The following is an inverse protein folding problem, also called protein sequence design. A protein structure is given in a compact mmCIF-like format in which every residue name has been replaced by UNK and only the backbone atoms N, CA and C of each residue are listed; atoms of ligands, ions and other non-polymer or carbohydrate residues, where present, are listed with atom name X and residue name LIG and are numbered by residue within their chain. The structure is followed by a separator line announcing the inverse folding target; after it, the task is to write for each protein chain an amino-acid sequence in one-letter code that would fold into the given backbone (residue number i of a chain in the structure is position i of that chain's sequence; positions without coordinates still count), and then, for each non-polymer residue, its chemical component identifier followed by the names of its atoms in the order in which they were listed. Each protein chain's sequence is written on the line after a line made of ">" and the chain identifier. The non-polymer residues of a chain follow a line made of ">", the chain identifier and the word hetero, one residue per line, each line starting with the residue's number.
data_IF_688679756951
#
_entry.id   IF_688679756951
#
_cell.length_a   1.000
_cell.length_b   1.000
_cell.length_c   1.000
_cell.angle_alpha   90.00
_cell.angle_beta   90.00
_cell.angle_gamma   90.00
#
_symmetry.space_group_name_H-M   'P 1'
#
loop_
_entity.id
_entity.type
_entity.pdbx_description
1 polymer ?
#
# COMPACT_ATOMS: atom_id res chain seq x y z
N UNK A 1 -36.15 -5.11 12.95
CA UNK A 1 -35.30 -4.80 12.70
C UNK A 1 -34.97 -3.24 13.27
N UNK A 2 -33.48 -3.23 14.49
CA UNK A 2 -33.25 -2.47 15.20
C UNK A 2 -32.86 -1.01 14.16
N UNK A 3 -33.32 0.03 13.93
CA UNK A 3 -32.90 1.07 13.18
C UNK A 3 -31.20 1.39 13.65
N UNK A 4 -30.76 1.51 12.38
CA UNK A 4 -29.27 1.62 12.86
C UNK A 4 -28.49 2.54 13.33
N UNK A 5 -29.70 3.71 13.46
CA UNK A 5 -29.15 4.42 14.51
C UNK A 5 -29.10 4.46 15.90
N UNK A 6 -30.35 3.60 16.26
CA UNK A 6 -30.32 3.27 17.80
C UNK A 6 -29.06 2.18 18.19
N UNK A 7 -28.79 1.23 17.42
CA UNK A 7 -27.10 0.62 17.69
C UNK A 7 -26.23 0.72 16.80
N UNK A 8 -25.96 1.56 16.63
CA UNK A 8 -24.09 1.50 15.36
C UNK A 8 -23.60 0.78 15.43
N UNK A 9 -22.94 -0.04 14.65
CA UNK A 9 -22.10 -1.00 14.58
C UNK A 9 -20.83 -0.63 13.76
N UNK A 10 -19.48 -0.66 14.86
CA UNK A 10 -18.20 -0.10 13.92
C UNK A 10 -17.21 -1.13 13.77
N UNK A 11 -16.98 -0.68 12.03
CA UNK A 11 -16.66 -2.06 11.83
C UNK A 11 -14.74 -1.16 10.91
N UNK A 12 -13.73 -1.68 11.63
CA UNK A 12 -12.44 -1.10 10.74
C UNK A 12 -12.15 -1.73 9.80
N UNK A 13 -11.81 -1.00 8.68
CA UNK A 13 -11.45 -1.50 7.48
C UNK A 13 -10.22 -0.47 7.18
N UNK A 14 -8.94 -1.01 6.89
CA UNK A 14 -7.94 -0.57 6.52
C UNK A 14 -7.79 -0.24 4.93
N UNK A 15 -8.01 1.20 4.49
CA UNK A 15 -7.68 1.56 3.08
C UNK A 15 -6.77 1.92 2.71
N UNK A 16 -6.00 1.00 1.84
CA UNK A 16 -4.50 1.28 1.19
C UNK A 16 -4.55 1.87 -0.16
N UNK A 17 -3.62 1.84 -0.70
CA UNK A 17 -3.17 2.45 -2.13
C UNK A 17 -3.80 0.83 -2.34
N UNK A 18 -4.74 0.92 -4.01
CA UNK A 18 -5.42 -0.26 -4.27
C UNK A 18 -4.55 -1.25 -5.21
N UNK A 19 -3.60 -0.31 -5.45
CA UNK A 19 -2.77 -0.84 -6.74
C UNK A 19 -3.43 -0.81 -7.70
N UNK A 20 -3.93 0.09 -8.30
CA UNK A 20 -5.22 -0.19 -9.39
C UNK A 20 -4.42 -0.30 -10.75
N UNK A 21 -5.17 -1.86 -11.48
CA UNK A 21 -4.71 -1.72 -12.96
C UNK A 21 -5.07 -0.69 -14.29
N UNK A 22 -6.13 -0.01 -13.97
CA UNK A 22 -6.87 1.25 -13.87
C UNK A 22 -6.33 2.08 -13.65
N UNK A 23 -5.54 2.56 -13.18
CA UNK A 23 -5.28 3.57 -11.98
C UNK A 23 -5.14 5.24 -12.90
N UNK A 24 -6.52 6.10 -12.05
CA UNK A 24 -6.59 7.54 -12.78
C UNK A 24 -5.47 8.15 -11.97
N UNK A 25 -4.41 7.90 -10.77
CA UNK A 25 -3.37 8.59 -10.54
C UNK A 25 -2.08 9.15 -11.53
N UNK A 26 -2.32 7.62 -12.35
CA UNK A 26 -1.14 7.67 -13.25
C UNK A 26 -1.48 8.34 -14.33
N UNK A 27 -2.43 8.66 -15.31
CA UNK A 27 -3.00 9.23 -16.03
C UNK A 27 -2.68 11.12 -16.17
N UNK A 28 -3.19 10.99 -14.27
CA UNK A 28 -2.99 12.66 -14.57
C UNK A 28 -1.60 13.08 -13.95
N UNK A 29 -0.75 12.55 -13.97
CA UNK A 29 0.78 13.04 -13.11
C UNK A 29 1.48 13.38 -14.70
N UNK A 30 1.78 14.86 -14.96
CA UNK A 30 2.66 15.03 -15.76
C UNK A 30 3.76 15.18 -15.85
N UNK A 31 3.96 14.45 -15.00
CA UNK A 31 5.93 14.14 -15.35
C UNK A 31 6.03 12.44 -14.73
N UNK A 32 4.90 11.84 -15.03
CA UNK A 32 4.83 10.39 -15.32
C UNK A 32 5.42 9.86 -13.66
N UNK A 33 5.57 10.55 -12.53
CA UNK A 33 5.95 10.27 -11.35
C UNK A 33 5.29 9.02 -10.50
N UNK A 34 4.28 8.80 -11.05
CA UNK A 34 3.17 7.54 -10.78
C UNK A 34 3.10 6.33 -11.62
N UNK A 35 3.87 5.25 -11.93
CA UNK A 35 3.79 4.58 -13.14
C UNK A 35 3.87 3.08 -12.63
N UNK A 36 3.02 2.29 -13.40
CA UNK A 36 3.39 0.38 -13.66
C UNK A 36 4.14 -0.09 -13.45
N UNK A 37 4.53 -1.16 -12.60
CA UNK A 37 5.99 -1.78 -12.53
C UNK A 37 5.31 -3.28 -13.17
N UNK A 38 6.72 -4.42 -13.41
CA UNK A 38 6.07 -5.40 -14.29
C UNK A 38 5.18 -5.96 -13.15
N UNK A 39 5.41 -6.26 -12.42
CA UNK A 39 4.83 -6.95 -10.93
C UNK A 39 3.51 -6.75 -10.89
N UNK A 40 2.88 -6.08 -11.60
CA UNK A 40 1.53 -5.23 -11.22
C UNK A 40 1.44 -3.52 -10.33
N UNK A 41 2.16 -3.47 -10.13
CA UNK A 41 2.12 -2.41 -8.99
C UNK A 41 2.57 -0.81 -8.76
N UNK A 42 1.53 -0.08 -8.39
CA UNK A 42 1.38 1.20 -8.71
C UNK A 42 2.69 1.78 -8.13
N UNK A 43 3.55 2.05 -9.02
CA UNK A 43 4.81 2.85 -8.17
C UNK A 43 4.85 4.45 -8.14
N UNK A 44 5.56 4.97 -6.66
CA UNK A 44 5.88 6.43 -7.11
C UNK A 44 7.76 6.70 -7.19
N UNK A 45 7.44 7.03 -7.78
CA UNK A 45 9.17 7.54 -8.37
C UNK A 45 9.28 9.41 -7.55
N UNK A 46 9.86 8.98 -6.03
CA UNK A 46 9.72 10.61 -5.10
C UNK A 46 10.33 11.84 -5.72
N UNK A 47 11.98 11.19 -6.82
CA UNK A 47 12.73 12.15 -6.87
C UNK A 47 11.71 13.16 -8.33
N UNK A 48 10.94 12.51 -8.99
CA UNK A 48 10.15 12.80 -9.96
C UNK A 48 9.24 13.87 -9.51
N UNK A 49 8.12 13.35 -8.85
CA UNK A 49 7.08 14.21 -7.87
C UNK A 49 7.44 15.45 -7.84
N UNK A 50 6.82 16.71 -8.83
CA UNK A 50 6.90 17.69 -8.46
C UNK A 50 5.41 18.49 -7.80
N UNK A 51 5.12 17.65 -7.28
CA UNK A 51 3.68 17.59 -6.22
C UNK A 51 2.67 18.70 -6.62
N UNK A 52 2.21 18.39 -7.88
CA UNK A 52 0.97 18.92 -8.43
C UNK A 52 -0.46 18.64 -7.65
N UNK A 53 -0.26 17.76 -7.30
CA UNK A 53 -0.96 16.41 -6.15
C UNK A 53 -2.57 16.67 -6.97
N UNK A 54 -2.63 16.00 -8.15
CA UNK A 54 -3.78 15.67 -9.21
C UNK A 54 -3.85 14.26 -8.78
N UNK A 55 -2.36 13.67 -8.93
CA UNK A 55 -2.94 11.89 -8.21
C UNK A 55 -3.67 11.96 -7.17
N UNK A 56 -3.65 12.89 -6.16
CA UNK A 56 -4.16 12.66 -4.52
C UNK A 56 -5.72 12.50 -5.20
N UNK A 57 -6.57 14.06 -5.61
CA UNK A 57 -7.46 14.67 -6.07
C UNK A 57 -7.88 13.27 -7.38
N UNK A 58 -7.50 13.01 -7.93
CA UNK A 58 -7.99 11.84 -8.59
C UNK A 58 -8.03 10.44 -7.97
N UNK A 59 -7.64 10.10 -7.38
CA UNK A 59 -7.41 8.81 -6.30
C UNK A 59 -9.14 8.85 -5.81
N UNK A 60 -9.85 7.89 -6.42
CA UNK A 60 -11.17 7.77 -5.75
C UNK A 60 -10.99 6.88 -4.27
N UNK A 61 -9.97 6.47 -3.81
CA UNK A 61 -9.67 5.68 -2.62
C UNK A 61 -9.13 6.98 -1.46
N UNK A 62 -8.47 8.11 -2.05
CA UNK A 62 -8.11 9.06 -1.19
C UNK A 62 -7.18 9.01 -0.67
N UNK A 63 -6.23 7.44 -0.67
CA UNK A 63 -4.92 7.47 -0.04
C UNK A 63 -3.70 7.86 -0.06
N UNK A 64 -3.45 8.96 -1.02
CA UNK A 64 -2.08 9.29 -1.16
C UNK A 64 -2.21 11.17 -0.69
N UNK A 65 -0.81 11.00 0.05
CA UNK A 65 -0.74 12.08 0.95
C UNK A 65 0.50 12.91 0.95
N UNK A 66 0.12 13.93 0.75
CA UNK A 66 1.14 14.90 0.02
C UNK A 66 2.26 15.80 1.45
N UNK A 67 3.57 15.34 1.28
CA UNK A 67 4.24 15.85 2.39
C UNK A 67 4.52 17.40 2.64
N UNK A 68 3.23 17.89 3.11
CA UNK A 68 3.86 19.32 3.35
C UNK A 68 5.37 19.72 4.31
N UNK A 69 5.76 19.55 4.65
CA UNK A 69 6.70 19.61 6.01
C UNK A 69 7.76 18.97 5.86
N UNK A 70 8.98 19.16 6.16
CA UNK A 70 10.17 18.33 6.18
C UNK A 70 10.39 17.60 7.84
N UNK A 71 9.29 16.75 8.20
CA UNK A 71 8.89 16.25 9.35
C UNK A 71 10.55 15.12 9.98
N UNK A 72 11.45 15.21 9.16
CA UNK A 72 12.64 14.37 9.78
C UNK A 72 13.71 15.72 9.92
N UNK A 73 13.09 16.88 9.56
CA UNK A 73 14.12 18.19 9.96
C UNK A 73 13.43 19.52 10.17
N UNK A 74 12.91 19.66 11.11
CA UNK A 74 12.27 20.36 11.64
C UNK A 74 11.30 20.36 13.11
N UNK A 75 12.13 21.46 13.61
CA UNK A 75 11.87 21.88 15.23
C UNK A 75 10.79 21.80 15.95
N UNK A 76 9.85 22.43 14.94
CA UNK A 76 8.53 21.90 15.74
C UNK A 76 8.09 20.48 16.10
N UNK A 77 8.38 19.63 14.83
CA UNK A 77 8.03 18.01 14.93
C UNK A 77 8.97 17.31 15.46
N UNK A 78 10.30 17.93 16.17
CA UNK A 78 11.48 16.55 15.83
C UNK A 78 11.48 15.88 17.56
N UNK A 79 10.69 16.54 18.27
CA UNK A 79 10.96 16.73 19.70
C UNK A 79 12.26 15.93 20.71
N UNK A 80 13.22 16.18 20.11
CA UNK A 80 14.77 16.08 19.72
C UNK A 80 15.03 15.13 19.20
N UNK A 81 14.75 14.92 18.68
CA UNK A 81 15.01 13.43 17.73
C UNK A 81 15.87 14.03 16.11
N UNK A 82 16.13 14.73 15.70
CA UNK A 82 17.24 15.69 14.58
C UNK A 82 18.09 15.84 14.91
N UNK A 83 18.74 15.84 16.29
CA UNK A 83 20.31 16.18 16.75
C UNK A 83 20.68 14.98 15.87
N UNK A 84 22.48 14.93 15.92
CA UNK A 84 23.15 14.04 15.14
C UNK A 84 23.32 12.66 15.68
N UNK A 85 22.83 12.92 17.66
CA UNK A 85 22.85 11.70 18.36
C UNK A 85 21.22 11.06 18.11
N UNK A 86 20.24 11.58 18.00
CA UNK A 86 18.86 11.53 17.61
C UNK A 86 18.90 10.39 16.60
N UNK A 87 19.32 10.60 15.24
CA UNK A 87 19.71 10.50 14.31
C UNK A 87 20.56 9.10 14.02
N UNK A 88 21.40 8.77 15.13
CA UNK A 88 21.96 7.38 15.06
C UNK A 88 21.37 6.05 15.27
N UNK A 89 20.11 6.39 16.00
CA UNK A 89 18.87 5.21 15.98
C UNK A 89 18.45 5.20 15.05
N UNK A 90 17.86 5.84 13.89
CA UNK A 90 17.19 5.76 12.82
C UNK A 90 17.75 4.78 12.05
N UNK A 91 17.06 3.59 11.19
CA UNK A 91 17.46 3.23 9.92
C UNK A 91 18.24 3.36 9.03
N UNK A 92 19.61 3.69 8.67
CA UNK A 92 20.04 4.38 7.40
C UNK A 92 19.40 3.46 6.21
N UNK A 93 18.79 2.16 5.90
CA UNK A 93 18.23 2.27 4.26
C UNK A 93 16.75 2.84 4.42
N UNK A 94 16.18 3.44 5.40
CA UNK A 94 15.10 4.21 5.47
C UNK A 94 15.48 5.77 4.47
N UNK A 95 15.27 5.96 3.43
CA UNK A 95 15.53 7.34 2.89
C UNK A 95 13.47 7.80 3.37
N UNK A 96 13.60 8.64 4.13
CA UNK A 96 12.77 10.00 4.32
C UNK A 96 12.82 10.93 3.23
N UNK A 97 11.38 10.63 2.98
CA UNK A 97 11.06 12.06 1.42
C UNK A 97 10.66 13.19 1.78
N UNK A 98 11.37 14.09 0.66
CA UNK A 98 11.23 15.45 1.08
C UNK A 98 9.87 16.06 1.34
N UNK A 99 9.62 17.38 1.66
CA UNK A 99 8.75 18.00 1.29
C UNK A 99 8.15 18.24 0.20
N UNK A 100 7.11 18.34 -0.27
CA UNK A 100 6.26 18.77 -1.77
C UNK A 100 5.91 17.27 -2.46
N UNK A 101 6.54 16.32 -1.94
CA UNK A 101 6.18 15.22 -3.07
C UNK A 101 4.60 14.41 -2.00
N UNK A 102 4.54 13.09 -3.15
CA UNK A 102 3.26 12.25 -2.77
C UNK A 102 4.06 10.74 -2.28
N UNK A 103 3.36 10.78 -1.40
CA UNK A 103 3.36 9.24 -0.85
C UNK A 103 2.34 8.19 -0.69
N UNK A 104 2.81 7.05 -0.59
CA UNK A 104 1.26 6.15 -0.63
C UNK A 104 1.91 4.97 -0.20
N UNK A 105 0.97 3.89 0.14
CA UNK A 105 1.56 2.44 0.10
C UNK A 105 2.35 1.90 -1.04
N UNK A 106 3.39 1.39 -0.81
CA UNK A 106 3.97 0.73 -1.86
C UNK A 106 4.07 -0.17 -2.21
N UNK A 107 3.17 -1.46 -1.00
CA UNK A 107 3.36 -2.83 -0.65
C UNK A 107 4.63 -3.61 -0.64
N UNK A 108 5.55 -2.49 0.29
CA UNK A 108 6.82 -3.26 0.53
C UNK A 108 7.42 -3.74 -0.50
N UNK A 109 7.74 -2.84 -1.66
CA UNK A 109 8.51 -3.03 -3.01
C UNK A 109 10.20 -3.48 -2.77
N UNK A 110 10.52 -2.68 -1.63
CA UNK A 110 12.02 -3.58 -1.39
C UNK A 110 12.49 -4.95 -1.23
N UNK A 111 11.57 -5.01 -0.23
CA UNK A 111 11.02 -6.27 0.56
C UNK A 111 10.93 -7.54 -0.60
N UNK A 112 10.33 -7.53 -2.13
CA UNK A 112 9.32 -7.99 -3.35
C UNK A 112 11.09 -7.66 -4.27
N UNK A 113 11.92 -6.91 -4.15
CA UNK A 113 12.97 -6.54 -4.98
C UNK A 113 13.96 -7.61 -4.28
N UNK A 114 14.63 -7.86 -3.08
CA UNK A 114 15.34 -8.47 -2.20
C UNK A 114 14.71 -9.50 -2.88
N UNK A 115 13.52 -10.51 -2.10
CA UNK A 115 13.02 -11.85 -2.29
C UNK A 115 13.81 -12.25 -4.04
N UNK A 116 13.37 -10.85 -4.87
CA UNK A 116 13.60 -11.40 -6.86
C UNK A 116 14.55 -11.72 -6.73
N UNK A 117 15.80 -10.80 -5.78
CA UNK A 117 17.53 -10.67 -5.98
C UNK A 117 17.80 -12.52 -5.57
N UNK A 118 17.47 -12.67 -4.43
CA UNK A 118 17.50 -14.00 -3.74
C UNK A 118 17.10 -14.96 -4.59
N UNK A 119 15.96 -14.94 -4.96
CA UNK A 119 15.55 -16.32 -6.02
C UNK A 119 16.43 -16.45 -7.17
N UNK A 120 16.73 -14.95 -7.60
CA UNK A 120 17.89 -14.69 -8.99
C UNK A 120 19.04 -15.24 -8.31
N UNK A 121 19.60 -15.32 -7.13
CA UNK A 121 21.17 -16.12 -6.80
C UNK A 121 20.89 -17.33 -6.31
N UNK A 122 19.70 -17.98 -6.52
CA UNK A 122 20.03 -19.14 -5.49
C UNK A 122 19.49 -20.05 -6.41
N UNK A 123 18.61 -19.50 -7.93
CA UNK A 123 18.13 -20.58 -8.85
C UNK A 123 16.73 -20.85 -8.41
N UNK A 124 16.14 -20.31 -7.51
CA UNK A 124 14.67 -21.04 -7.40
C UNK A 124 13.71 -20.19 -6.82
N UNK A 125 12.38 -21.09 -7.51
CA UNK A 125 11.64 -20.23 -7.63
C UNK A 125 10.78 -19.22 -6.12
N UNK A 126 10.24 -18.19 -6.55
CA UNK A 126 10.21 -17.66 -5.11
C UNK A 126 8.81 -18.31 -4.67
N UNK A 127 8.46 -18.44 -2.99
CA UNK A 127 7.15 -18.88 -3.12
C UNK A 127 6.54 -18.10 -2.22
N UNK A 128 4.89 -18.64 -1.95
CA UNK A 128 4.04 -17.59 -2.02
C UNK A 128 4.45 -17.58 -0.32
N UNK A 129 4.66 -18.24 0.56
CA UNK A 129 4.76 -17.78 1.86
C UNK A 129 5.89 -17.16 2.18
N UNK A 130 7.22 -17.16 1.33
CA UNK A 130 8.63 -15.79 1.45
C UNK A 130 7.72 -14.39 1.28
N UNK A 131 7.01 -14.06 0.47
CA UNK A 131 6.17 -12.92 -0.30
C UNK A 131 5.23 -12.20 0.53
N UNK A 132 5.90 -11.96 1.76
CA UNK A 132 5.33 -11.55 2.65
C UNK A 132 5.46 -9.79 3.17
N UNK A 133 4.54 -8.89 2.78
CA UNK A 133 4.08 -7.34 3.30
C UNK A 133 4.96 -7.08 4.91
N UNK A 134 5.11 -6.04 5.37
CA UNK A 134 5.42 -5.81 6.65
C UNK A 134 3.94 -5.90 7.18
N UNK A 135 3.06 -5.13 6.99
CA UNK A 135 1.33 -5.50 7.59
C UNK A 135 1.31 -6.82 7.86
N UNK A 136 1.20 -7.86 6.88
CA UNK A 136 0.64 -8.96 7.06
C UNK A 136 1.57 -9.72 7.78
N UNK A 137 3.08 -9.65 7.77
CA UNK A 137 4.08 -10.46 8.64
C UNK A 137 3.49 -9.86 10.36
N UNK A 138 3.17 -8.39 10.38
CA UNK A 138 3.03 -8.19 11.58
C UNK A 138 1.27 -8.55 12.29
N UNK A 139 0.47 -8.59 11.13
CA UNK A 139 -0.89 -9.17 12.11
C UNK A 139 -0.69 -10.60 12.24
N UNK A 140 -1.30 -10.55 13.67
CA UNK A 140 -1.47 -11.66 14.99
C UNK A 140 -2.35 -12.58 14.65
N UNK A 141 -3.42 -12.72 13.82
CA UNK A 141 -4.78 -12.72 13.03
C UNK A 141 -4.75 -13.38 11.96
N UNK A 142 -3.80 -12.92 10.98
CA UNK A 142 -3.16 -13.37 10.05
C UNK A 142 -4.39 -12.74 8.88
N UNK A 143 -5.34 -11.72 9.51
CA UNK A 143 -6.34 -10.96 8.02
C UNK A 143 -5.72 -10.66 6.98
N UNK A 144 -3.97 -10.02 6.77
CA UNK A 144 -3.97 -9.53 5.91
C UNK A 144 -2.65 -10.56 4.71
N UNK A 145 -3.67 -10.89 3.74
CA UNK A 145 -2.81 -12.06 2.91
C UNK A 145 -2.43 -11.17 1.98
N UNK A 146 -1.03 -11.41 1.35
CA UNK A 146 -0.09 -11.24 0.58
C UNK A 146 0.00 -12.45 -0.24
N UNK A 147 0.67 -12.68 -1.69
CA UNK A 147 0.81 -13.18 -2.53
C UNK A 147 1.08 -12.79 -4.48
N UNK A 148 0.95 -13.74 -4.81
CA UNK A 148 1.09 -13.67 -6.10
C UNK A 148 -0.21 -14.16 -7.21
N UNK A 149 -0.95 -12.65 -7.49
CA UNK A 149 -2.46 -13.25 -7.85
C UNK A 149 -2.64 -14.22 -9.19
N UNK A 150 -1.00 -14.13 -10.13
CA UNK A 150 -1.19 -15.50 -11.25
C UNK A 150 -0.79 -16.58 -10.57
N UNK A 151 -0.37 -16.45 -9.62
CA UNK A 151 -0.57 -18.17 -9.40
C UNK A 151 -1.55 -18.62 -8.69
N UNK A 152 -2.29 -19.97 -9.41
CA UNK A 152 -3.33 -20.66 -8.95
C UNK A 152 -3.59 -21.15 -7.91
N UNK A 153 -2.41 -21.21 -6.88
CA UNK A 153 -2.03 -22.00 -5.92
C UNK A 153 -1.63 -21.04 -4.65
N UNK A 154 -1.74 -19.91 -5.25
CA UNK A 154 -1.16 -19.08 -4.12
C UNK A 154 -3.03 -18.88 -3.32
N UNK A 155 -2.14 -18.23 -1.74
CA UNK A 155 -3.80 -18.11 -1.14
C UNK A 155 -4.25 -17.24 -0.89
N UNK A 156 -3.61 -16.02 -1.87
CA UNK A 156 -4.32 -14.52 -2.00
C UNK A 156 -5.32 -15.45 -3.48
N UNK A 157 -5.29 -16.10 -4.28
CA UNK A 157 -5.84 -16.73 -5.42
C UNK A 157 -6.76 -17.34 -5.20
N UNK A 158 -6.95 -18.30 -4.30
CA UNK A 158 -8.37 -19.08 -3.39
C UNK A 158 -9.53 -18.00 -2.54
N UNK A 159 -8.46 -17.21 -1.98
CA UNK A 159 -9.32 -16.14 -1.02
C UNK A 159 -9.84 -15.42 -2.12
N UNK A 160 -9.82 -14.87 -2.99
CA UNK A 160 -10.43 -13.99 -4.25
C UNK A 160 -11.42 -14.90 -4.86
N UNK A 161 -11.33 -16.17 -5.10
CA UNK A 161 -12.79 -16.63 -5.28
C UNK A 161 -13.71 -16.96 -4.08
N UNK A 162 -13.68 -16.69 -2.55
CA UNK A 162 -14.86 -16.55 -2.00
C UNK A 162 -15.55 -15.36 -2.67
N UNK A 163 -16.68 -16.37 -2.19
CA UNK A 163 -18.39 -15.60 -2.60
C UNK A 163 -18.14 -14.26 -1.83
N UNK A 164 -17.06 -14.41 -0.44
CA UNK A 164 -17.61 -12.93 0.61
C UNK A 164 -16.58 -11.99 -0.07
N UNK A 165 -15.78 -12.61 -1.16
CA UNK A 165 -14.37 -11.25 -1.71
C UNK A 165 -15.50 -10.24 -2.51
N UNK A 166 -14.78 -8.99 -2.09
CA UNK A 166 -15.43 -8.11 -2.97
C UNK A 166 -14.43 -7.01 -3.02
N UNK A 167 -14.56 -6.16 -4.13
CA UNK A 167 -13.62 -4.72 -4.38
C UNK A 167 -14.15 -3.44 -3.66
N UNK A 168 -13.54 -3.11 -3.64
CA UNK A 168 -13.86 -1.38 -2.93
C UNK A 168 -14.54 -0.36 -4.09
N UNK A 169 -15.60 -0.12 -4.45
CA UNK A 169 -15.41 1.29 -5.26
C UNK A 169 -15.87 0.61 -6.94
N UNK A 170 -16.05 -0.57 -7.15
CA UNK A 170 -16.11 -1.53 -8.29
C UNK A 170 -16.96 -1.44 -9.46
N UNK A 171 -17.96 -0.52 -9.05
CA UNK A 171 -18.61 0.54 -10.18
C UNK A 171 -17.75 1.10 -10.90
N UNK A 172 -16.76 2.12 -10.51
CA UNK A 172 -15.34 2.71 -11.35
C UNK A 172 -14.77 2.15 -12.33
N UNK A 173 -14.74 0.66 -12.07
CA UNK A 173 -13.75 -0.05 -12.83
C UNK A 173 -12.28 0.32 -13.10
N UNK A 174 -11.84 0.86 -11.88
CA UNK A 174 -10.73 0.62 -11.62
C UNK A 174 -9.93 -0.31 -11.59
N UNK A 175 -9.99 -1.67 -11.70
CA UNK A 175 -9.36 -3.09 -10.99
C UNK A 175 -8.88 -2.73 -10.40
N UNK A 176 -8.68 -2.93 -9.23
CA UNK A 176 -8.03 -3.27 -8.22
C UNK A 176 -7.66 -4.32 -7.67
N UNK A 177 -5.82 -4.20 -7.14
CA UNK A 177 -5.03 -5.71 -6.68
C UNK A 177 -5.15 -5.58 -5.49
N UNK A 178 -6.06 -4.96 -4.59
CA UNK A 178 -6.60 -5.42 -3.31
C UNK A 178 -8.17 -5.61 -3.19
N UNK A 179 -7.89 -6.57 -2.64
CA UNK A 179 -9.52 -6.69 -2.18
C UNK A 179 -10.23 -7.23 -1.03
N UNK A 180 -11.46 -7.23 -0.33
CA UNK A 180 -11.79 -7.40 0.91
C UNK A 180 -12.82 -8.73 0.74
N UNK A 181 -12.90 -9.38 2.13
CA UNK A 181 -13.78 -10.22 2.57
C UNK A 181 -14.66 -9.64 3.45
N UNK A 182 -16.00 -9.85 3.06
CA UNK A 182 -17.11 -9.74 4.69
C UNK A 182 -16.98 -10.67 5.83
N UNK A 183 -16.54 -9.14 6.37
CA UNK A 183 -16.98 -10.12 8.00
C UNK A 183 -18.63 -10.39 8.04
N UNK A 184 -18.83 -12.10 8.48
CA UNK A 184 -19.73 -12.66 9.16
C UNK A 184 -19.77 -12.37 10.50
N UNK A 185 -21.66 -11.47 11.28
CA UNK A 185 -21.42 -11.49 12.38
C UNK A 185 -22.41 -12.62 12.57
N UNK A 186 -22.40 -13.44 13.81
CA UNK A 186 -23.44 -13.88 14.08
C UNK A 186 -24.18 -12.83 15.32
N UNK A 187 -25.65 -12.61 15.41
CA UNK A 187 -26.77 -11.76 15.94
C UNK A 187 -26.85 -12.73 16.89
#
# INVERSE_FOLDING_TARGET
>A
MEEPSENPEVVFQPVMCQHCNHAPCENVCPVAATTHSNEGLNQMTYNRCVGTRYCANNCPYKVRRFNWFQYSDNDKFDFNMNDDLGKMVLNPDVVVRSRGVIEKCSMCIQKIQALKLKAKNSGQPIKDEDAQTVCASSCSTNAIVFGDRNDKQSEVSKLRKDERAYDLLDHLNVRPSVFYQTKIRNK
#
